data_IF_870563675530
#
_entry.id   IF_870563675530
#
_cell.length_a   1.000
_cell.length_b   1.000
_cell.length_c   1.000
_cell.angle_alpha   90.00
_cell.angle_beta   90.00
_cell.angle_gamma   90.00
#
_symmetry.space_group_name_H-M   'P 1'
#
loop_
_entity.id
_entity.type
_entity.pdbx_description
1 polymer ?
#
# COMPACT_ATOMS: atom_id res chain seq x y z
N UNK A 1 7.21 -9.71 -12.07
CA UNK A 1 7.16 -11.32 -11.37
C UNK A 1 5.57 -10.64 -10.83
N UNK A 2 4.53 -11.79 -10.97
CA UNK A 2 3.50 -12.00 -9.88
C UNK A 2 3.68 -12.14 -8.16
N UNK A 3 3.87 -11.34 -7.51
CA UNK A 3 3.42 -11.94 -5.64
C UNK A 3 2.85 -13.29 -5.66
N UNK A 4 3.64 -13.71 -4.76
CA UNK A 4 3.23 -15.20 -4.30
C UNK A 4 2.06 -15.32 -3.68
N UNK A 5 1.11 -16.41 -4.26
CA UNK A 5 -0.57 -16.09 -3.93
C UNK A 5 -0.90 -15.65 -2.68
N UNK A 6 -1.59 -14.61 -3.05
CA UNK A 6 -2.17 -13.84 -1.47
C UNK A 6 -2.78 -14.66 -0.95
N UNK A 7 -3.30 -15.47 -1.19
CA UNK A 7 -4.81 -15.99 -0.80
C UNK A 7 -5.90 -14.70 -0.47
N UNK A 8 -5.72 -14.21 -1.43
CA UNK A 8 -7.23 -13.09 -1.82
C UNK A 8 -8.36 -13.37 -1.95
N UNK A 9 -9.12 -12.91 -0.85
CA UNK A 9 -10.77 -13.52 -1.48
C UNK A 9 -11.32 -13.39 -2.61
N UNK A 10 -12.79 -13.63 -2.38
CA UNK A 10 -13.39 -12.71 -3.47
C UNK A 10 -13.84 -11.35 -2.93
N UNK A 11 -14.03 -10.23 -4.06
CA UNK A 11 -14.68 -9.24 -3.62
C UNK A 11 -15.71 -8.35 -2.51
N UNK A 12 -16.59 -9.39 -2.22
CA UNK A 12 -17.21 -9.11 -1.24
C UNK A 12 -17.23 -9.59 -0.04
N UNK A 13 -15.96 -10.28 0.11
CA UNK A 13 -15.27 -10.75 1.35
C UNK A 13 -14.56 -9.85 1.80
N UNK A 14 -13.71 -9.62 0.89
CA UNK A 14 -12.43 -8.49 0.81
C UNK A 14 -12.70 -7.45 1.34
N UNK A 15 -14.09 -6.35 0.65
CA UNK A 15 -14.78 -5.38 1.43
C UNK A 15 -15.19 -5.58 2.86
N UNK A 16 -15.79 -6.70 3.48
CA UNK A 16 -15.93 -6.69 4.77
C UNK A 16 -15.01 -6.76 5.88
N UNK A 17 -13.56 -7.12 5.34
CA UNK A 17 -12.62 -6.97 6.29
C UNK A 17 -12.21 -5.20 6.70
N UNK A 18 -12.39 -4.62 5.98
CA UNK A 18 -11.93 -2.99 5.76
C UNK A 18 -13.25 -1.75 6.46
N UNK A 19 -12.69 -1.14 6.40
CA UNK A 19 -13.60 0.45 6.59
C UNK A 19 -12.47 1.40 5.85
N UNK A 20 -12.16 1.48 4.57
CA UNK A 20 -11.16 1.71 3.98
C UNK A 20 -10.59 3.26 4.01
N UNK A 21 -12.02 3.83 4.08
CA UNK A 21 -11.48 5.56 4.51
C UNK A 21 -10.56 5.76 5.58
N UNK A 22 -11.23 5.04 7.24
CA UNK A 22 -11.27 5.10 8.26
C UNK A 22 -9.85 4.77 8.31
N UNK A 23 -9.20 3.43 7.72
CA UNK A 23 -7.80 2.76 7.75
C UNK A 23 -7.02 3.69 7.26
N UNK A 24 -7.07 4.67 5.83
CA UNK A 24 -6.54 5.20 5.17
C UNK A 24 -6.02 6.77 6.23
N UNK A 25 -7.10 7.41 7.03
CA UNK A 25 -7.02 8.12 7.52
C UNK A 25 -6.03 8.15 8.89
N UNK A 26 -6.30 6.58 9.64
CA UNK A 26 -4.97 6.17 10.79
C UNK A 26 -4.04 6.21 10.02
N UNK A 27 -3.78 5.72 8.79
CA UNK A 27 -2.35 5.92 8.30
C UNK A 27 -1.43 7.11 7.81
N UNK A 28 -2.35 8.09 8.10
CA UNK A 28 -2.16 9.23 7.52
C UNK A 28 -2.51 10.17 6.53
N UNK A 29 -2.99 9.58 5.80
CA UNK A 29 -3.75 10.04 4.44
C UNK A 29 -5.02 10.94 5.36
N UNK A 30 -4.52 12.59 4.48
CA UNK A 30 -5.47 13.54 4.29
C UNK A 30 -5.31 14.11 2.98
N UNK A 31 -6.38 15.63 3.69
CA UNK A 31 -6.37 16.09 2.76
C UNK A 31 -5.10 17.18 1.98
N UNK A 32 -4.40 17.17 3.14
CA UNK A 32 -2.95 17.93 2.46
C UNK A 32 -2.06 16.97 1.72
N UNK A 33 -2.10 15.76 1.38
CA UNK A 33 -1.19 14.54 0.54
C UNK A 33 -2.19 14.54 -0.87
N UNK A 34 -1.84 14.82 -1.52
CA UNK A 34 -1.84 15.48 -2.91
C UNK A 34 -1.74 14.21 -3.91
N UNK A 35 -0.32 13.65 -3.74
CA UNK A 35 0.26 12.49 -4.67
C UNK A 35 0.42 11.29 -3.80
N UNK A 36 -0.59 9.93 -4.49
CA UNK A 36 -0.84 8.56 -3.79
C UNK A 36 -0.15 8.16 -4.88
N UNK A 37 0.62 6.88 -4.59
CA UNK A 37 1.42 5.57 -5.00
C UNK A 37 0.58 4.61 -4.45
N UNK A 38 -0.57 3.65 -4.94
CA UNK A 38 -0.81 2.50 -4.39
C UNK A 38 -0.11 0.91 -5.34
N UNK A 39 0.06 0.30 -4.58
CA UNK A 39 1.30 -0.99 -5.31
C UNK A 39 -0.09 -2.22 -5.46
N UNK A 40 -0.10 -2.93 -6.22
CA UNK A 40 -1.18 -3.38 -5.98
C UNK A 40 -2.99 -3.08 -5.67
N UNK A 41 -3.60 -2.48 -6.31
CA UNK A 41 -4.61 -1.75 -6.70
C UNK A 41 -5.42 -2.80 -5.86
N UNK A 42 -5.40 -4.09 -6.59
CA UNK A 42 -6.17 -5.18 -6.40
C UNK A 42 -8.14 -5.05 -6.97
N UNK A 43 -8.99 -5.58 -6.67
CA UNK A 43 -10.43 -4.96 -6.77
C UNK A 43 -10.58 -3.10 -6.44
N UNK A 44 -9.59 -2.68 -5.92
CA UNK A 44 -9.47 -1.14 -5.83
C UNK A 44 -10.37 -0.45 -4.70
N UNK A 45 -10.66 -1.00 -3.62
CA UNK A 45 -11.09 -0.87 -2.37
C UNK A 45 -10.49 0.24 -1.80
N UNK A 46 -9.01 -0.08 -1.24
CA UNK A 46 -8.35 0.90 -1.02
C UNK A 46 -8.16 2.69 -2.11
N UNK A 47 -8.21 1.75 -3.53
CA UNK A 47 -7.44 3.26 -4.60
C UNK A 47 -8.86 4.35 -4.32
N UNK A 48 -10.30 3.54 -4.53
CA UNK A 48 -11.36 4.99 -4.94
C UNK A 48 -11.88 5.56 -3.43
N UNK A 49 -11.22 4.86 -2.00
CA UNK A 49 -11.37 5.58 -0.91
C UNK A 49 -10.27 6.06 -0.84
N UNK A 50 -9.01 6.16 -0.97
CA UNK A 50 -8.11 7.15 -1.22
C UNK A 50 -8.29 8.70 -1.96
N UNK A 51 -9.16 8.03 -3.08
CA UNK A 51 -9.39 9.15 -4.07
C UNK A 51 -10.41 10.08 -3.59
N UNK A 52 -11.24 9.88 -3.11
CA UNK A 52 -12.30 10.44 -2.13
C UNK A 52 -11.40 11.33 -0.81
N UNK A 53 -10.85 10.74 -0.74
CA UNK A 53 -10.18 11.57 0.95
C UNK A 53 -8.42 12.52 0.42
N UNK A 54 -8.34 12.12 -0.76
CA UNK A 54 -7.41 13.00 -1.60
C UNK A 54 -7.70 13.93 -2.48
N UNK A 55 -7.81 15.39 -2.27
CA UNK A 55 -7.82 16.13 -3.57
C UNK A 55 -6.75 15.85 -4.79
N UNK A 56 -5.48 15.44 -4.54
CA UNK A 56 -4.83 14.87 -5.53
C UNK A 56 -5.10 13.83 -6.33
N UNK A 57 -4.10 12.87 -6.82
CA UNK A 57 -3.84 11.91 -7.92
C UNK A 57 -3.52 10.85 -6.86
N UNK A 58 -4.55 9.86 -7.32
CA UNK A 58 -4.21 8.42 -6.90
C UNK A 58 -3.61 7.85 -8.02
N UNK A 59 -1.97 7.31 -7.95
CA UNK A 59 -1.48 6.45 -8.95
C UNK A 59 -1.62 5.27 -8.99
N UNK A 60 -2.30 4.08 -9.18
CA UNK A 60 -2.55 3.16 -8.61
C UNK A 60 -2.21 1.67 -10.04
N UNK A 61 -1.10 0.87 -9.46
CA UNK A 61 -0.64 -0.15 -10.26
C UNK A 61 -1.06 -1.51 -9.64
N UNK A 62 -1.43 -2.44 -10.80
CA UNK A 62 -1.50 -3.74 -11.16
C UNK A 62 -1.16 -4.77 -12.04
N UNK A 63 -0.69 -5.79 -12.04
CA UNK A 63 -0.03 -6.57 -12.66
C UNK A 63 -0.83 -7.28 -13.39
N UNK A 64 -2.24 -7.27 -13.02
CA UNK A 64 -3.43 -8.27 -13.38
C UNK A 64 -4.73 -7.92 -14.10
N UNK A 65 -4.49 -7.59 -15.43
CA UNK A 65 -5.35 -6.56 -16.24
C UNK A 65 -6.54 -6.78 -15.89
N UNK A 66 -7.54 -7.92 -14.92
CA UNK A 66 -8.35 -7.43 -15.39
C UNK A 66 -8.80 -6.96 -13.75
N UNK A 67 -8.01 -6.50 -12.82
CA UNK A 67 -8.17 -5.53 -11.91
C UNK A 67 -8.04 -4.52 -12.32
N UNK A 68 -7.27 -3.88 -13.54
CA UNK A 68 -7.39 -2.63 -13.64
C UNK A 68 -8.70 -2.40 -14.44
N UNK A 69 -9.43 -3.23 -15.47
CA UNK A 69 -10.07 -3.32 -15.77
C UNK A 69 -11.67 -3.10 -14.82
N UNK A 70 -11.77 -3.42 -13.67
CA UNK A 70 -12.69 -3.70 -12.94
C UNK A 70 -12.54 -1.98 -12.02
N UNK A 71 -10.89 -1.86 -11.28
CA UNK A 71 -11.13 -0.55 -10.95
C UNK A 71 -11.51 0.56 -11.69
N UNK A 72 -10.90 0.43 -13.24
CA UNK A 72 -11.52 1.93 -14.62
C UNK A 72 -13.25 1.83 -14.24
N UNK A 73 -13.94 0.39 -14.54
CA UNK A 73 -15.47 0.40 -14.35
C UNK A 73 -16.08 1.08 -12.93
N UNK A 74 -15.24 0.92 -12.10
CA UNK A 74 -15.86 1.59 -10.75
C UNK A 74 -15.75 2.94 -10.70
N UNK A 75 -14.55 3.81 -11.20
CA UNK A 75 -13.75 4.87 -11.24
C UNK A 75 -15.14 5.69 -12.34
N UNK A 76 -15.87 5.33 -13.43
CA UNK A 76 -16.70 5.83 -14.23
C UNK A 76 -18.03 5.71 -13.22
N UNK A 77 -18.43 4.55 -12.91
CA UNK A 77 -19.82 3.67 -12.18
C UNK A 77 -19.80 5.33 -11.22
N UNK A 78 -18.78 5.47 -10.38
CA UNK A 78 -18.84 6.49 -9.36
C UNK A 78 -18.61 7.90 -9.79
N UNK A 79 -18.19 8.41 -10.98
CA UNK A 79 -18.02 9.56 -11.04
C UNK A 79 -16.51 10.33 -10.33
N UNK A 80 -15.81 8.92 -10.23
CA UNK A 80 -14.04 9.52 -9.52
C UNK A 80 -13.16 9.39 -10.84
N UNK A 81 -12.38 10.42 -10.74
CA UNK A 81 -11.66 11.44 -11.84
C UNK A 81 -10.52 11.84 -11.15
N UNK A 82 -10.18 11.38 -10.25
CA UNK A 82 -8.40 11.42 -9.97
C UNK A 82 -7.74 10.54 -9.81
N UNK A 83 -7.94 9.41 -10.47
CA UNK A 83 -7.14 7.91 -10.39
C UNK A 83 -6.92 7.42 -11.22
N UNK A 84 -5.46 7.19 -11.33
CA UNK A 84 -4.11 6.76 -12.67
C UNK A 84 -4.51 5.48 -12.61
N UNK A 85 -4.25 4.59 -13.45
CA UNK A 85 -4.49 3.33 -13.39
C UNK A 85 -3.67 2.53 -14.34
N UNK A 86 -2.62 2.18 -13.95
CA UNK A 86 -1.40 1.50 -14.64
C UNK A 86 -1.33 0.04 -15.00
N UNK A 87 -1.81 -0.79 -15.99
CA UNK A 87 -1.07 -2.00 -15.93
C UNK A 87 0.70 -2.29 -16.00
N UNK A 88 1.00 -2.49 -14.63
CA UNK A 88 2.35 -2.47 -14.85
C UNK A 88 2.94 -3.20 -13.98
N UNK A 89 4.08 -4.44 -14.26
CA UNK A 89 5.35 -5.28 -13.13
C UNK A 89 6.23 -4.19 -12.81
N UNK A 90 5.30 -3.85 -11.32
CA UNK A 90 6.44 -2.36 -10.50
C UNK A 90 7.47 -2.99 -10.12
N UNK A 91 7.57 -4.47 -10.05
CA UNK A 91 8.43 -5.15 -9.21
C UNK A 91 9.37 -5.43 -9.86
N UNK A 92 9.25 -5.63 -11.16
CA UNK A 92 10.50 -5.51 -12.42
C UNK A 92 11.10 -4.20 -12.83
N UNK A 93 9.94 -3.57 -13.05
CA UNK A 93 10.34 -2.43 -14.24
C UNK A 93 10.43 -1.00 -13.03
N UNK A 94 9.90 -1.15 -11.90
CA UNK A 94 9.71 0.10 -10.96
C UNK A 94 8.05 1.20 -11.00
N UNK A 95 7.50 1.64 -10.78
CA UNK A 95 6.64 2.32 -10.94
C UNK A 95 6.82 3.52 -11.76
N UNK A 96 7.63 3.64 -12.62
CA UNK A 96 8.09 4.74 -13.45
C UNK A 96 7.55 6.11 -12.64
N UNK A 97 7.47 6.08 -11.58
CA UNK A 97 7.30 7.36 -11.01
C UNK A 97 8.51 8.02 -10.50
N UNK A 98 8.44 9.53 -10.90
CA UNK A 98 9.35 10.40 -10.44
C UNK A 98 9.60 10.66 -9.33
N UNK A 99 11.43 10.46 -8.24
CA UNK A 99 11.77 10.85 -7.07
C UNK A 99 11.37 11.91 -6.92
N UNK A 100 11.06 11.72 -5.21
CA UNK A 100 10.15 12.64 -4.91
C UNK A 100 8.75 13.37 -5.02
N UNK A 101 8.46 12.49 -5.96
CA UNK A 101 7.10 12.99 -6.94
C UNK A 101 5.42 12.48 -5.60
N UNK A 102 5.85 11.78 -4.61
CA UNK A 102 4.53 11.42 -3.75
C UNK A 102 4.55 11.51 -2.59
N UNK A 103 3.41 12.10 -1.95
CA UNK A 103 3.26 12.03 -1.03
C UNK A 103 3.13 10.94 0.52
N UNK A 104 2.48 10.40 -0.45
CA UNK A 104 2.48 8.35 0.10
C UNK A 104 2.32 7.62 -1.06
N UNK A 105 2.69 6.64 0.00
CA UNK A 105 3.16 5.34 -0.58
C UNK A 105 1.95 3.82 0.18
N UNK A 106 0.85 3.54 -0.13
CA UNK A 106 0.50 2.21 -0.12
C UNK A 106 0.72 1.34 -0.32
N UNK A 107 1.39 0.67 0.50
CA UNK A 107 1.40 -0.84 0.27
C UNK A 107 0.77 -2.41 1.01
N UNK A 108 -0.15 -2.53 0.94
CA UNK A 108 -1.05 -3.29 1.02
C UNK A 108 -1.22 -4.67 1.00
N UNK A 109 -0.72 -5.96 1.73
CA UNK A 109 -0.56 -7.11 1.60
C UNK A 109 -0.07 -7.70 0.62
N UNK A 110 1.23 -6.83 0.26
CA UNK A 110 2.24 -7.25 -0.69
C UNK A 110 3.47 -7.23 -0.06
N UNK A 111 4.04 -7.36 1.00
CA UNK A 111 5.40 -7.51 1.56
C UNK A 111 5.44 -8.84 1.91
N UNK A 112 4.50 -9.44 1.54
CA UNK A 112 5.28 -11.18 1.89
C UNK A 112 6.04 -11.92 -0.01
N UNK A 113 5.92 -10.50 -0.94
CA UNK A 113 6.56 -10.97 -1.83
C UNK A 113 8.49 -11.47 -1.37
N UNK A 114 9.04 -11.96 -2.74
CA UNK A 114 10.20 -12.48 -1.96
C UNK A 114 11.67 -11.58 -2.47
N UNK A 115 11.43 -10.19 -2.41
CA UNK A 115 12.29 -9.27 -1.79
C UNK A 115 11.46 -7.75 -1.61
N UNK A 116 10.88 -7.77 -0.54
CA UNK A 116 9.97 -6.34 0.37
C UNK A 116 10.79 -5.62 0.45
N UNK A 117 12.51 -5.35 0.60
CA UNK A 117 13.35 -4.22 0.81
C UNK A 117 13.15 -3.24 -0.67
N UNK A 118 13.26 -3.97 -1.81
CA UNK A 118 13.42 -3.69 -2.90
C UNK A 118 12.04 -2.75 -3.69
N UNK A 119 11.08 -3.13 -2.65
CA UNK A 119 9.64 -2.89 -3.02
C UNK A 119 9.35 -1.45 -1.72
N UNK A 120 10.10 -1.95 -0.68
CA UNK A 120 10.17 -0.91 -0.08
C UNK A 120 11.15 0.41 -0.51
N UNK A 121 12.33 0.32 -1.31
CA UNK A 121 13.58 0.92 -2.26
C UNK A 121 12.64 1.24 -3.26
N UNK A 122 11.51 1.45 -3.77
CA UNK A 122 10.98 1.86 -5.26
C UNK A 122 9.96 3.34 -4.28
N UNK A 123 9.38 2.25 -3.06
CA UNK A 123 8.35 3.41 -2.32
C UNK A 123 9.34 4.38 -1.73
N UNK A 124 10.53 4.49 -1.25
CA UNK A 124 11.78 5.30 -0.40
C UNK A 124 11.76 6.35 -1.76
N UNK A 125 11.99 5.60 -2.74
CA UNK A 125 12.51 6.62 -4.11
C UNK A 125 11.35 7.15 -4.88
N UNK A 126 10.60 7.31 -4.87
CA UNK A 126 9.05 7.83 -5.22
C UNK A 126 8.67 8.72 -4.13
N UNK A 127 8.63 8.63 -2.71
CA UNK A 127 8.16 9.65 -1.42
C UNK A 127 9.14 11.06 -1.77
N UNK A 128 8.64 12.66 -1.62
CA UNK A 128 8.80 12.86 -1.42
C UNK A 128 9.56 13.14 0.41
N UNK A 129 10.64 13.93 0.27
CA UNK A 129 11.28 13.87 2.18
C UNK A 129 9.77 14.24 3.03
N UNK A 130 9.80 13.74 4.01
CA UNK A 130 8.51 13.45 4.99
C UNK A 130 7.48 12.88 4.42
N UNK A 131 7.62 12.34 3.14
CA UNK A 131 6.30 11.50 2.76
C UNK A 131 6.01 9.97 3.76
N UNK A 132 5.17 9.34 3.33
CA UNK A 132 4.77 8.18 3.91
C UNK A 132 4.70 6.96 3.36
N UNK A 133 5.39 5.69 3.64
CA UNK A 133 5.01 4.83 3.35
C UNK A 133 3.96 3.71 4.04
N UNK A 134 3.03 3.63 3.82
CA UNK A 134 1.90 3.44 5.06
C UNK A 134 1.66 1.46 4.38
N UNK A 135 1.84 0.62 5.41
CA UNK A 135 1.93 -0.44 5.20
C UNK A 135 0.47 -1.49 6.00
N UNK A 136 -0.05 -2.33 5.09
CA UNK A 136 -1.29 -3.62 6.29
C UNK A 136 -0.63 -4.27 5.44
N UNK A 137 -0.52 -5.45 6.73
CA UNK A 137 -0.32 -6.78 6.54
C UNK A 137 -1.65 -7.74 7.65
N UNK A 138 -1.59 -9.08 7.00
CA UNK A 138 -2.38 -10.14 7.75
C UNK A 138 -1.31 -10.07 9.18
N UNK A 139 -2.16 -10.24 10.53
CA UNK A 139 -1.54 -10.71 11.64
C UNK A 139 -1.19 -12.07 11.31
N UNK A 140 -0.36 -13.08 11.99
CA UNK A 140 -0.30 -13.97 12.31
C UNK A 140 -0.53 -14.72 13.05
N UNK A 141 -1.95 -14.88 12.96
CA UNK A 141 -3.42 -15.77 13.29
C UNK A 141 -3.62 -17.04 12.49
N UNK A 142 -3.74 -18.24 12.97
CA UNK A 142 -4.31 -19.34 12.33
C UNK A 142 -5.82 -19.12 12.43
N UNK A 143 -6.20 -18.37 12.92
CA UNK A 143 -8.02 -18.40 13.05
C UNK A 143 -8.18 -17.30 11.68
N UNK A 144 -7.15 -16.81 11.39
CA UNK A 144 -7.83 -15.65 9.95
C UNK A 144 -8.61 -16.78 9.24
N UNK A 145 -9.49 -16.31 8.66
CA UNK A 145 -10.17 -17.09 7.37
C UNK A 145 -9.83 -17.55 5.97
N UNK A 146 -8.68 -16.21 5.81
CA UNK A 146 -8.25 -16.25 4.36
C UNK A 146 -6.78 -15.40 4.69
N UNK A 147 -5.92 -15.01 3.60
CA UNK A 147 -4.61 -14.48 3.48
C UNK A 147 -3.86 -15.71 2.74
N UNK A 148 -2.49 -15.27 2.68
CA UNK A 148 -1.12 -15.92 2.59
C UNK A 148 -0.96 -16.88 3.17
N UNK A 149 -0.08 -18.13 3.10
CA UNK A 149 0.21 -19.08 3.90
C UNK A 149 1.19 -18.64 5.04
N UNK A 150 0.23 -19.06 6.07
CA UNK A 150 1.19 -18.95 7.68
C UNK A 150 2.79 -18.09 7.25
N UNK A 151 3.61 -18.98 6.98
CA UNK A 151 5.09 -19.14 6.69
C UNK A 151 5.31 -17.52 5.86
N UNK A 152 4.76 -17.53 4.86
CA UNK A 152 5.12 -16.02 4.35
C UNK A 152 4.36 -14.46 4.85
N UNK A 153 3.75 -14.98 6.03
CA UNK A 153 3.34 -13.97 6.51
C UNK A 153 4.33 -12.89 7.17
N UNK A 154 4.55 -11.55 6.76
CA UNK A 154 5.69 -10.72 7.47
C UNK A 154 4.99 -10.83 8.70
N UNK A 155 5.87 -10.57 10.01
CA UNK A 155 5.60 -9.83 10.96
C UNK A 155 5.46 -8.41 11.20
N UNK A 156 5.33 -7.73 11.95
CA UNK A 156 5.28 -6.50 11.82
C UNK A 156 6.96 -6.04 12.42
N UNK A 157 7.60 -7.08 12.86
CA UNK A 157 8.95 -6.27 13.64
C UNK A 157 9.59 -6.97 11.78
N UNK A 158 9.40 -8.11 11.20
CA UNK A 158 10.17 -7.73 9.78
C UNK A 158 9.49 -6.67 8.72
N UNK A 159 8.58 -6.05 8.83
CA UNK A 159 8.32 -4.87 8.20
C UNK A 159 9.13 -3.68 8.58
N UNK A 160 9.01 -3.62 10.07
CA UNK A 160 9.87 -2.90 10.46
C UNK A 160 11.17 -2.90 10.03
N UNK A 161 12.12 -4.03 10.36
CA UNK A 161 13.39 -4.16 9.73
C UNK A 161 13.84 -3.87 8.30
N UNK A 162 12.72 -4.31 7.20
CA UNK A 162 13.21 -4.05 6.11
C UNK A 162 12.41 -2.35 5.49
N UNK A 163 11.52 -2.17 6.10
CA UNK A 163 11.74 -0.64 5.96
C UNK A 163 12.62 0.61 6.71
N UNK A 164 13.57 0.25 7.72
CA UNK A 164 14.67 0.47 7.93
C UNK A 164 15.87 0.50 7.32
N UNK A 165 16.03 -0.79 6.72
CA UNK A 165 16.78 -1.20 5.27
C UNK A 165 16.75 -0.36 4.06
N UNK A 166 15.76 0.14 4.21
CA UNK A 166 15.67 1.05 2.72
C UNK A 166 15.46 2.20 3.00
N UNK A 167 15.88 2.60 4.12
CA UNK A 167 16.01 4.44 4.56
C UNK A 167 14.73 4.55 5.52
N UNK A 168 13.99 3.77 5.67
CA UNK A 168 12.47 4.59 6.48
C UNK A 168 13.04 4.89 7.73
N UNK A 169 12.26 5.75 8.83
CA UNK A 169 12.17 5.79 10.23
C UNK A 169 11.12 5.35 10.60
N UNK A 170 10.90 4.64 11.45
CA UNK A 170 9.83 4.18 12.48
C UNK A 170 10.01 4.49 13.75
N UNK A 171 8.70 4.82 13.96
CA UNK A 171 8.50 4.94 15.97
C UNK A 171 7.50 3.94 16.45
N UNK A 172 7.03 3.45 17.63
CA UNK A 172 6.05 2.78 18.51
C UNK A 172 4.70 3.24 17.97
N UNK A 173 4.51 4.59 17.82
CA UNK A 173 3.39 5.25 17.68
C UNK A 173 2.78 5.09 15.99
N UNK A 174 3.21 4.51 15.60
CA UNK A 174 3.14 4.12 13.77
C UNK A 174 3.03 2.97 13.54
N UNK A 175 2.09 2.10 14.70
CA UNK A 175 1.61 0.88 14.65
C UNK A 175 0.36 0.92 15.17
N UNK A 176 -0.36 0.76 13.93
CA UNK A 176 -2.07 0.47 13.79
C UNK A 176 -2.38 -0.61 14.23
N UNK A 177 -3.01 -1.12 15.19
CA UNK A 177 -3.78 -2.44 15.34
C UNK A 177 -5.57 -2.34 14.31
N UNK A 178 -5.26 -2.91 13.55
CA UNK A 178 -6.42 -3.29 12.74
C UNK A 178 -7.24 -4.43 12.45
N UNK A 179 -7.82 -4.63 13.67
CA UNK A 179 -8.51 -5.95 14.09
C UNK A 179 -9.55 -6.05 13.39
N UNK A 180 -10.10 -7.34 13.14
CA UNK A 180 -9.14 -7.97 13.89
C UNK A 180 -8.13 -9.10 13.21
N UNK A 181 -7.77 -8.91 11.63
CA UNK A 181 -7.34 -9.71 11.19
C UNK A 181 -5.83 -9.24 10.67
N UNK A 182 -5.31 -7.89 10.74
CA UNK A 182 -4.40 -6.77 10.05
C UNK A 182 -3.77 -6.09 11.25
N UNK A 183 -2.83 -5.56 11.06
CA UNK A 183 -2.32 -4.66 11.03
C UNK A 183 -1.36 -3.31 10.62
N UNK A 184 -1.80 -2.40 11.03
CA UNK A 184 -0.91 -1.47 10.34
C UNK A 184 0.33 -1.05 10.81
N UNK A 185 1.21 -0.18 9.40
CA UNK A 185 2.58 0.80 10.13
C UNK A 185 2.83 1.84 9.19
N UNK A 186 3.51 2.55 9.20
CA UNK A 186 3.90 4.14 9.45
C UNK A 186 5.27 4.13 9.26
N UNK A 187 5.92 4.10 8.26
CA UNK A 187 6.94 4.51 7.59
C UNK A 187 7.14 6.05 7.19
N UNK A 188 8.33 6.68 7.59
CA UNK A 188 8.35 8.40 7.11
C UNK A 188 9.42 8.22 6.35
N UNK A 189 9.71 8.96 5.43
CA UNK A 189 10.86 9.01 4.57
C UNK A 189 11.58 10.34 5.17
N UNK A 190 12.69 10.32 6.08
CA UNK A 190 13.65 11.46 6.75
C UNK A 190 13.62 12.77 5.86
N UNK A 191 13.14 13.74 6.54
CA UNK A 191 12.73 15.17 5.75
C UNK A 191 13.93 16.13 5.30
N UNK A 192 15.16 15.26 5.61
CA UNK A 192 16.62 15.82 5.50
C UNK A 192 18.02 15.40 5.64
N UNK A 193 18.59 15.09 4.50
CA UNK A 193 20.01 14.34 4.47
C UNK A 193 19.99 13.46 5.55
N UNK A 194 20.98 12.40 4.68
CA UNK A 194 21.55 11.36 5.94
C UNK A 194 22.77 11.65 6.76
N UNK A 195 22.13 11.32 7.99
CA UNK A 195 23.74 11.54 8.05
C UNK A 195 24.52 10.92 8.07
N UNK A 196 25.63 11.72 7.34
CA UNK A 196 27.38 11.19 6.59
C UNK A 196 27.98 10.12 7.19
#
# INVERSE_FOLDING_TARGET
MKVRDSGMPDEEMWDAFYSPEKILALLGLDADTREVAEFGCGYGTFTLAAARLTPGTVHAFDIEPEMIERVEEKCQRDGVTNVRLELRDFVADGTGLGEGSMGMALLFNILHHEDPVALLGEAFRILRPGGIAAVIHWNYDPSTPRGPAMEIRPSPEQCIAWAEQAGFTYQPADRIDLKPYHYGLRFRKPAGGYPI
#
